data_IF_834354815922
#
_entry.id   IF_834354815922
#
_cell.length_a   1.000
_cell.length_b   1.000
_cell.length_c   1.000
_cell.angle_alpha   90.00
_cell.angle_beta   90.00
_cell.angle_gamma   90.00
#
_symmetry.space_group_name_H-M   'P 1'
#
loop_
_entity.id
_entity.type
_entity.pdbx_description
1 polymer ?
#
# COMPACT_ATOMS: atom_id res chain seq x y z
N UNK A 1 -18.12 -6.64 49.69
CA UNK A 1 -17.33 -7.18 48.98
C UNK A 1 -17.65 -7.07 47.71
N UNK A 2 -17.53 -6.34 46.61
CA UNK A 2 -18.32 -6.02 45.20
C UNK A 2 -17.91 -7.30 44.44
N UNK A 3 -19.28 -7.88 43.72
CA UNK A 3 -19.45 -8.78 42.98
C UNK A 3 -18.67 -7.97 41.38
N UNK A 4 -17.59 -8.94 40.88
CA UNK A 4 -17.24 -8.18 39.59
C UNK A 4 -18.14 -9.11 38.09
N UNK A 5 -19.02 -10.04 38.33
CA UNK A 5 -19.49 -10.86 37.72
C UNK A 5 -20.49 -10.77 37.31
N UNK A 6 -21.10 -9.41 37.05
CA UNK A 6 -21.94 -9.29 35.90
C UNK A 6 -22.09 -7.58 35.30
N UNK A 7 -20.55 -7.55 34.64
CA UNK A 7 -20.21 -6.64 34.07
C UNK A 7 -20.29 -7.45 32.20
N UNK A 8 -21.48 -7.23 31.98
CA UNK A 8 -21.74 -7.72 30.60
C UNK A 8 -21.28 -6.54 29.61
N UNK A 9 -20.06 -6.87 29.19
CA UNK A 9 -19.48 -5.56 28.21
C UNK A 9 -19.59 -6.21 26.66
N UNK A 10 -21.14 -5.80 26.43
CA UNK A 10 -20.95 -5.99 25.31
C UNK A 10 -22.15 -4.20 24.20
N UNK A 11 -21.34 -3.51 24.96
CA UNK A 11 -22.08 -2.42 24.05
C UNK A 11 -20.47 -1.45 23.59
N UNK A 12 -20.50 -1.74 22.42
CA UNK A 12 -19.83 -0.78 21.92
C UNK A 12 -20.76 -0.55 20.65
N UNK A 13 -21.54 0.49 21.23
CA UNK A 13 -22.47 1.11 19.74
C UNK A 13 -21.84 1.80 19.11
N UNK A 14 -21.14 1.21 18.36
CA UNK A 14 -20.32 2.34 16.77
C UNK A 14 -21.59 3.14 16.82
N UNK A 15 -21.62 4.32 17.28
CA UNK A 15 -22.46 5.49 16.70
C UNK A 15 -22.26 5.49 15.32
N UNK A 16 -23.09 5.23 14.39
CA UNK A 16 -23.39 5.14 13.02
C UNK A 16 -23.03 6.92 12.91
N UNK A 17 -22.17 7.36 12.59
CA UNK A 17 -22.18 8.68 12.25
C UNK A 17 -23.13 8.40 11.07
N UNK A 18 -24.65 9.75 11.20
CA UNK A 18 -24.92 9.80 10.33
C UNK A 18 -24.72 10.70 9.38
N UNK A 19 -23.99 9.83 8.37
CA UNK A 19 -23.63 10.52 6.89
C UNK A 19 -24.96 10.85 6.30
N UNK A 20 -25.49 11.73 6.23
CA UNK A 20 -27.03 11.75 5.98
C UNK A 20 -26.44 12.11 4.11
N UNK A 21 -27.08 10.53 3.32
CA UNK A 21 -27.19 11.02 1.86
C UNK A 21 -26.77 11.10 0.69
N UNK A 22 -26.44 10.17 -0.02
CA UNK A 22 -26.52 9.74 -1.10
C UNK A 22 -26.64 8.31 -1.23
N UNK A 23 -26.99 7.63 -2.09
CA UNK A 23 -27.22 6.02 -2.39
C UNK A 23 -25.96 5.90 -3.30
N UNK A 24 -24.80 6.11 -3.18
CA UNK A 24 -24.05 5.72 -3.95
C UNK A 24 -23.69 4.06 -3.41
N UNK A 25 -24.32 3.06 -4.71
CA UNK A 25 -23.46 1.86 -4.53
C UNK A 25 -22.20 1.44 -4.01
N UNK A 26 -22.03 0.58 -2.71
CA UNK A 26 -20.51 0.49 -1.84
C UNK A 26 -19.69 0.25 -3.36
N UNK A 27 -19.20 1.86 -3.46
CA UNK A 27 -18.04 1.54 -4.32
C UNK A 27 -17.07 1.15 -3.53
N UNK A 28 -16.41 -0.22 -4.27
CA UNK A 28 -15.43 -0.74 -3.75
C UNK A 28 -14.36 0.08 -3.25
N UNK A 29 -13.81 0.31 -2.24
CA UNK A 29 -12.71 1.39 -1.68
C UNK A 29 -11.40 1.29 -3.47
N UNK A 30 -10.94 2.56 -3.19
CA UNK A 30 -9.62 2.03 -4.58
C UNK A 30 -8.40 1.28 -3.84
N UNK A 31 -8.03 0.64 -4.62
CA UNK A 31 -6.79 0.02 -4.05
C UNK A 31 -5.64 0.86 -3.70
N UNK A 32 -5.29 0.69 -2.53
CA UNK A 32 -4.52 1.73 -1.55
C UNK A 32 -3.19 1.53 -2.26
N UNK A 33 -2.50 2.48 -3.38
CA UNK A 33 -1.54 2.94 -4.45
C UNK A 33 -0.32 3.95 -4.10
N UNK A 34 0.87 3.64 -4.15
CA UNK A 34 2.27 4.62 -3.43
C UNK A 34 3.20 4.13 -4.42
N UNK A 35 4.06 5.00 -4.33
CA UNK A 35 5.32 5.02 -4.45
C UNK A 35 6.43 3.76 -4.00
N UNK A 36 6.96 2.96 -4.60
CA UNK A 36 8.08 2.18 -4.45
C UNK A 36 9.06 2.34 -5.21
N UNK A 37 10.52 1.64 -3.79
CA UNK A 37 11.60 2.10 -4.09
C UNK A 37 11.94 0.61 -3.89
N UNK A 38 12.99 0.46 -5.06
CA UNK A 38 13.23 -1.09 -5.02
C UNK A 38 14.97 -0.77 -5.24
N UNK A 39 15.66 -1.93 -4.43
CA UNK A 39 17.18 -1.51 -4.34
C UNK A 39 17.99 -3.35 -4.91
N UNK A 40 18.64 -3.28 -5.80
CA UNK A 40 19.37 -4.47 -6.17
C UNK A 40 19.98 -5.10 -5.12
N UNK A 41 19.74 -6.65 -4.52
CA UNK A 41 20.96 -7.09 -3.98
C UNK A 41 22.63 -6.49 -4.60
N UNK A 42 24.02 -6.75 -4.18
CA UNK A 42 24.95 -7.16 -4.67
C UNK A 42 24.89 -8.04 -5.78
N UNK A 43 25.37 -7.65 -6.91
CA UNK A 43 25.78 -8.47 -7.94
C UNK A 43 24.07 -9.27 -8.64
N UNK A 44 23.17 -8.32 -8.56
CA UNK A 44 22.15 -8.47 -9.13
C UNK A 44 21.50 -7.67 -9.43
N UNK A 45 22.12 -6.55 -10.34
CA UNK A 45 21.62 -5.51 -10.81
C UNK A 45 20.42 -5.64 -11.90
N UNK A 46 20.58 -6.73 -12.35
CA UNK A 46 19.83 -7.37 -13.54
C UNK A 46 18.31 -7.44 -13.42
N UNK A 47 18.18 -7.72 -11.95
CA UNK A 47 16.71 -7.82 -11.78
C UNK A 47 16.00 -6.44 -11.79
N UNK A 48 16.61 -5.27 -11.55
CA UNK A 48 16.24 -4.34 -12.02
C UNK A 48 15.50 -3.89 -13.38
N UNK A 49 16.30 -4.56 -14.42
CA UNK A 49 15.65 -4.49 -15.56
C UNK A 49 14.63 -5.17 -15.83
N UNK A 50 14.15 -6.44 -15.27
CA UNK A 50 13.20 -7.55 -15.42
C UNK A 50 11.76 -7.02 -14.65
N UNK A 51 12.20 -6.58 -13.41
CA UNK A 51 10.97 -5.79 -12.92
C UNK A 51 10.56 -4.56 -13.31
N UNK A 52 11.49 -3.54 -13.83
CA UNK A 52 10.77 -2.83 -14.64
C UNK A 52 10.11 -2.99 -15.75
N UNK A 53 10.38 -3.84 -16.95
CA UNK A 53 9.76 -4.59 -17.69
C UNK A 53 8.49 -5.12 -17.41
N UNK A 54 8.38 -6.26 -16.35
CA UNK A 54 7.43 -6.67 -15.54
C UNK A 54 6.65 -5.25 -15.26
N UNK A 55 7.01 -4.56 -14.69
CA UNK A 55 6.00 -3.39 -14.04
C UNK A 55 5.01 -2.40 -15.27
N UNK A 56 5.97 -2.03 -16.43
CA UNK A 56 5.69 -1.93 -17.15
C UNK A 56 4.44 -2.40 -18.00
N UNK A 57 4.56 -3.52 -18.22
CA UNK A 57 3.79 -4.94 -18.93
C UNK A 57 2.27 -4.51 -18.25
N UNK A 58 2.33 -4.00 -16.88
CA UNK A 58 1.17 -3.98 -16.30
C UNK A 58 0.50 -2.69 -16.15
N UNK A 59 1.46 -1.69 -17.50
CA UNK A 59 1.08 -0.25 -16.96
C UNK A 59 1.53 0.81 -16.30
N UNK A 60 2.79 0.48 -15.60
CA UNK A 60 3.12 1.27 -14.33
C UNK A 60 4.50 2.01 -14.90
N UNK A 61 4.75 3.16 -14.84
CA UNK A 61 5.95 3.61 -14.73
C UNK A 61 7.22 3.22 -14.38
N UNK A 62 8.09 3.41 -14.43
CA UNK A 62 9.30 2.46 -13.76
C UNK A 62 10.43 3.53 -13.93
N UNK A 63 11.34 4.44 -13.66
CA UNK A 63 12.52 5.05 -13.29
C UNK A 63 13.43 4.54 -12.79
N UNK A 64 14.83 4.19 -13.16
CA UNK A 64 16.03 3.68 -12.59
C UNK A 64 17.06 4.77 -12.59
N UNK A 65 17.84 4.59 -11.45
CA UNK A 65 18.95 4.95 -10.91
C UNK A 65 20.16 4.32 -10.56
N UNK A 66 21.07 4.37 -11.57
CA UNK A 66 22.37 2.73 -10.98
C UNK A 66 21.60 1.70 -10.49
N UNK A 67 21.62 1.30 -8.83
CA UNK A 67 21.55 -0.05 -8.36
C UNK A 67 19.91 0.32 -7.14
N UNK A 68 19.29 1.40 -7.84
CA UNK A 68 17.78 1.99 -7.24
C UNK A 68 16.74 1.63 -8.56
N UNK A 69 15.98 1.01 -8.40
CA UNK A 69 14.41 1.45 -9.06
C UNK A 69 12.95 1.85 -8.68
N UNK A 70 12.69 2.98 -9.07
CA UNK A 70 11.32 3.65 -8.67
C UNK A 70 10.13 3.24 -9.21
N UNK A 71 9.23 2.18 -9.12
CA UNK A 71 7.90 2.07 -9.73
C UNK A 71 7.09 2.92 -8.66
N UNK A 72 5.84 4.11 -10.00
CA UNK A 72 5.23 5.18 -9.37
C UNK A 72 3.47 4.29 -9.61
N UNK A 73 2.87 4.72 -8.61
CA UNK A 73 1.54 4.72 -8.19
C UNK A 73 1.58 3.05 -8.05
N UNK A 74 2.39 2.33 -7.49
CA UNK A 74 1.52 0.95 -7.33
C UNK A 74 0.98 0.45 -6.45
N UNK A 75 -0.24 -0.54 -6.73
CA UNK A 75 -1.20 -0.81 -5.73
C UNK A 75 -0.35 -1.70 -4.81
N UNK A 76 -0.68 -1.99 -3.60
CA UNK A 76 -0.07 -2.52 -2.45
C UNK A 76 -0.43 -4.27 -3.03
N UNK A 77 -1.29 -4.52 -3.42
CA UNK A 77 -1.49 -6.12 -3.53
C UNK A 77 -0.29 -6.25 -5.14
N UNK A 78 -0.39 -5.37 -5.72
CA UNK A 78 1.17 -5.97 -7.16
C UNK A 78 2.48 -5.39 -6.41
N UNK A 79 2.44 -4.88 -5.67
CA UNK A 79 3.80 -4.49 -5.07
C UNK A 79 4.28 -6.01 -3.85
N UNK A 80 3.26 -6.64 -3.49
CA UNK A 80 3.27 -7.64 -2.86
C UNK A 80 3.60 -8.69 -3.68
N UNK A 81 2.67 -8.95 -4.50
CA UNK A 81 3.14 -9.83 -5.80
C UNK A 81 4.75 -9.60 -6.56
N UNK A 82 5.03 -8.33 -6.81
CA UNK A 82 6.66 -8.32 -6.97
C UNK A 82 7.49 -8.18 -6.06
N UNK A 83 7.20 -8.59 -5.21
CA UNK A 83 8.01 -8.73 -3.76
C UNK A 83 8.25 -10.11 -3.75
N UNK A 84 7.55 -10.86 -3.72
CA UNK A 84 7.19 -12.24 -3.86
C UNK A 84 7.92 -13.04 -5.27
N UNK A 85 7.76 -12.14 -6.29
CA UNK A 85 8.87 -12.69 -7.27
C UNK A 85 10.03 -12.29 -7.07
N UNK A 86 10.39 -11.08 -6.99
CA UNK A 86 11.97 -10.94 -6.78
C UNK A 86 12.63 -10.39 -5.82
N UNK A 87 11.79 -10.63 -4.49
CA UNK A 87 12.47 -10.94 -3.27
C UNK A 87 14.47 -11.65 -2.90
N UNK A 88 14.72 -12.49 -3.30
CA UNK A 88 15.63 -12.92 -3.30
C UNK A 88 16.56 -12.30 -3.96
N UNK A 89 16.53 -11.24 -5.04
CA UNK A 89 17.55 -10.52 -5.41
C UNK A 89 17.68 -9.35 -5.43
N UNK A 90 16.42 -8.51 -4.39
CA UNK A 90 15.63 -6.96 -4.09
C UNK A 90 14.95 -7.03 -2.97
N UNK A 91 15.34 -5.53 -2.43
CA UNK A 91 14.36 -5.20 -1.09
C UNK A 91 14.04 -4.20 -1.94
N UNK A 92 12.65 -3.98 -1.25
CA UNK A 92 11.49 -3.12 -1.74
C UNK A 92 11.10 -2.51 -0.32
N UNK A 93 10.96 -1.43 -0.57
CA UNK A 93 10.39 -0.18 0.27
C UNK A 93 9.57 0.67 -0.38
N UNK A 94 8.19 0.48 0.35
CA UNK A 94 7.12 1.41 -0.07
C UNK A 94 6.25 2.02 1.02
N UNK A 95 6.20 3.43 1.31
CA UNK A 95 5.00 3.96 2.15
C UNK A 95 3.90 4.05 1.02
N UNK A 96 2.32 3.10 2.03
CA UNK A 96 1.02 3.49 1.50
C UNK A 96 0.62 4.52 2.45
N UNK A 97 -0.36 5.83 1.58
CA UNK A 97 -1.32 6.42 2.27
C UNK A 97 -2.76 6.11 2.29
N UNK A 98 -3.56 6.43 2.82
CA UNK A 98 -4.96 6.09 2.81
C UNK A 98 -5.75 7.80 2.38
N UNK A 99 -4.93 8.32 3.14
CA UNK A 99 -5.86 9.97 2.94
C UNK A 99 -4.25 10.64 2.44
N UNK A 100 -4.61 11.79 1.07
CA UNK A 100 -4.11 12.91 0.73
C UNK A 100 -2.80 13.35 2.36
N UNK A 101 -1.91 13.58 1.96
CA UNK A 101 -1.23 14.42 2.98
C UNK A 101 -1.67 15.74 3.62
N UNK A 102 -1.87 16.03 4.98
CA UNK A 102 -2.52 17.41 4.99
C UNK A 102 -1.29 18.68 4.84
N UNK A 103 -1.86 19.50 3.95
CA UNK A 103 -1.15 20.75 4.00
C UNK A 103 -0.97 21.61 4.77
N UNK A 104 -0.22 21.63 5.64
CA UNK A 104 -0.03 23.00 6.16
C UNK A 104 0.32 24.36 5.50
N UNK A 105 -0.38 25.16 5.35
CA UNK A 105 -0.57 26.49 4.77
C UNK A 105 -0.24 27.61 5.99
N UNK A 106 1.03 28.03 5.38
CA UNK A 106 1.87 28.82 6.59
C UNK A 106 0.75 30.33 6.02
#
# INVERSE_FOLDING_TARGET
MYDCQSDSYADFTVAQQTTTTTTQARRRPEPLAGDVRVRALPGHEAVLTELAISAERQGYLAERRGARLTLFAVTLADVLAFNRAFAARATFSAEFRLAAPVAFHG
#
